data_IF_540220675602
#
_entry.id   IF_540220675602
#
_cell.length_a   1.000
_cell.length_b   1.000
_cell.length_c   1.000
_cell.angle_alpha   90.00
_cell.angle_beta   90.00
_cell.angle_gamma   90.00
#
_symmetry.space_group_name_H-M   'P 1'
#
loop_
_entity.id
_entity.type
_entity.pdbx_description
1 polymer ?
#
# COMPACT_ATOMS: atom_id res chain seq x y z
N UNK A 1 -23.01 -8.19 -17.81
CA UNK A 1 -21.79 -8.17 -18.67
C UNK A 1 -20.66 -8.92 -18.78
N UNK A 2 -20.61 -9.92 -17.74
CA UNK A 2 -19.25 -10.93 -17.80
C UNK A 2 -19.36 -12.14 -19.40
N UNK A 3 -21.00 -11.84 -19.56
CA UNK A 3 -21.77 -13.20 -20.90
C UNK A 3 -21.29 -12.15 -21.92
N UNK A 4 -21.50 -10.75 -21.99
CA UNK A 4 -21.03 -9.79 -23.31
C UNK A 4 -19.70 -10.51 -23.27
N UNK A 5 -18.60 -10.11 -22.30
CA UNK A 5 -17.55 -9.84 -22.50
C UNK A 5 -16.81 -11.38 -23.04
N UNK A 6 -17.18 -12.53 -22.73
CA UNK A 6 -16.91 -14.03 -23.43
C UNK A 6 -16.94 -13.92 -24.60
N UNK A 7 -18.39 -13.47 -24.77
CA UNK A 7 -18.34 -13.58 -26.68
C UNK A 7 -17.76 -12.69 -27.41
N UNK A 8 -17.44 -11.62 -26.89
CA UNK A 8 -16.04 -10.84 -27.57
C UNK A 8 -14.28 -11.16 -27.39
N UNK A 9 -14.59 -11.60 -26.06
CA UNK A 9 -13.01 -11.59 -25.71
C UNK A 9 -12.70 -12.92 -26.00
N UNK A 10 -11.24 -13.14 -26.72
CA UNK A 10 -10.07 -13.99 -27.16
C UNK A 10 -10.14 -14.92 -25.85
N UNK A 11 -9.43 -14.00 -24.82
CA UNK A 11 -9.21 -14.47 -23.53
C UNK A 11 -9.98 -13.44 -22.14
N UNK A 12 -10.61 -13.91 -21.56
CA UNK A 12 -11.54 -13.48 -20.30
C UNK A 12 -10.62 -13.58 -19.27
N UNK A 13 -10.21 -12.14 -18.48
CA UNK A 13 -9.82 -12.23 -16.60
C UNK A 13 -10.87 -11.51 -16.34
N UNK A 14 -10.55 -12.03 -14.59
CA UNK A 14 -11.69 -11.45 -13.73
C UNK A 14 -10.38 -10.94 -12.56
N UNK A 15 -10.19 -9.57 -12.05
CA UNK A 15 -9.66 -9.08 -11.64
C UNK A 15 -10.20 -8.70 -10.08
N UNK A 16 -9.69 -7.92 -8.69
CA UNK A 16 -9.75 -7.48 -7.81
C UNK A 16 -8.89 -7.04 -7.41
N UNK A 17 -9.36 -5.97 -6.27
CA UNK A 17 -7.89 -5.25 -5.60
C UNK A 17 -8.29 -5.03 -3.95
N UNK A 18 -7.83 -5.60 -3.09
CA UNK A 18 -8.29 -5.58 -1.98
C UNK A 18 -7.97 -4.40 -0.92
N UNK A 19 -7.56 -3.13 -1.30
CA UNK A 19 -7.11 -2.20 -1.16
C UNK A 19 -5.42 -2.25 -0.71
N UNK A 20 -4.94 -0.81 -0.59
CA UNK A 20 -3.46 -0.36 -0.94
C UNK A 20 -3.38 -0.90 1.05
N UNK A 21 -2.31 -1.68 1.22
CA UNK A 21 -1.36 -1.94 2.69
C UNK A 21 -2.15 -2.56 3.32
N UNK A 22 -3.37 -3.88 2.85
CA UNK A 22 -3.96 -4.61 3.09
C UNK A 22 -3.56 -5.78 4.61
N UNK A 23 -3.44 -4.96 5.96
CA UNK A 23 -3.15 -5.78 6.97
C UNK A 23 -3.80 -7.30 6.95
N UNK A 24 -5.09 -7.63 6.43
CA UNK A 24 -5.97 -8.96 6.42
C UNK A 24 -5.73 -9.49 5.23
N UNK A 25 -4.98 -10.80 5.34
CA UNK A 25 -4.96 -11.50 4.55
C UNK A 25 -6.10 -11.97 3.83
N UNK A 26 -6.90 -12.49 4.78
CA UNK A 26 -8.22 -12.72 4.51
C UNK A 26 -8.91 -12.29 3.77
N UNK A 27 -8.57 -10.95 3.59
CA UNK A 27 -9.33 -10.16 2.11
C UNK A 27 -8.95 -10.32 0.53
N UNK A 28 -7.81 -11.29 0.52
CA UNK A 28 -7.77 -12.55 -0.81
C UNK A 28 -8.69 -13.47 -0.47
N UNK A 29 -9.15 -14.05 0.09
CA UNK A 29 -10.15 -15.26 0.23
C UNK A 29 -11.52 -14.82 0.19
N UNK A 30 -12.08 -13.67 0.95
CA UNK A 30 -12.94 -12.82 0.87
C UNK A 30 -13.62 -12.46 -1.03
N UNK A 31 -11.85 -12.09 -1.55
CA UNK A 31 -11.99 -11.62 -3.23
C UNK A 31 -12.48 -12.57 -4.18
N UNK A 32 -11.73 -14.26 -3.81
CA UNK A 32 -11.67 -15.03 -4.50
C UNK A 32 -13.12 -15.87 -4.24
N UNK A 33 -14.33 -15.51 -3.01
CA UNK A 33 -15.41 -16.19 -2.83
C UNK A 33 -16.38 -15.29 -3.88
N UNK A 34 -16.41 -13.80 -4.05
CA UNK A 34 -16.74 -13.50 -5.19
C UNK A 34 -16.45 -13.80 -6.52
N UNK A 35 -15.75 -14.27 -6.46
CA UNK A 35 -15.44 -14.72 -7.97
C UNK A 35 -16.30 -16.23 -8.26
N UNK A 36 -16.11 -16.68 -7.21
CA UNK A 36 -16.74 -18.00 -7.11
C UNK A 36 -18.11 -17.67 -7.37
N UNK A 37 -18.57 -17.12 -6.19
CA UNK A 37 -20.13 -17.10 -6.19
C UNK A 37 -20.52 -15.73 -8.31
N UNK A 38 -19.90 -15.58 -8.85
CA UNK A 38 -19.93 -15.09 -9.94
C UNK A 38 -19.91 -16.09 -11.31
N UNK A 39 -18.81 -17.01 -10.82
CA UNK A 39 -18.72 -18.26 -11.83
C UNK A 39 -20.15 -19.51 -11.31
N UNK A 40 -20.31 -19.65 -10.53
CA UNK A 40 -21.46 -20.05 -10.07
C UNK A 40 -22.94 -19.67 -10.92
N UNK A 41 -23.10 -18.12 -10.29
CA UNK A 41 -24.34 -17.40 -11.00
C UNK A 41 -24.61 -17.35 -12.69
N UNK A 42 -22.72 -17.39 -13.27
CA UNK A 42 -22.75 -17.05 -14.78
C UNK A 42 -22.41 -18.15 -15.63
N UNK A 43 -22.24 -19.48 -15.09
CA UNK A 43 -21.69 -21.05 -15.76
C UNK A 43 -20.17 -20.30 -16.03
N UNK A 44 -19.70 -18.85 -16.84
CA UNK A 44 -18.25 -18.76 -17.33
C UNK A 44 -17.36 -18.98 -15.98
N UNK A 45 -15.91 -19.55 -16.83
CA UNK A 45 -15.24 -19.83 -15.89
C UNK A 45 -14.05 -19.20 -16.47
N UNK A 46 -13.58 -17.72 -15.71
CA UNK A 46 -11.97 -17.03 -16.54
C UNK A 46 -11.17 -17.78 -17.22
N UNK A 47 -10.72 -17.32 -17.96
CA UNK A 47 -9.07 -17.58 -18.21
C UNK A 47 -8.09 -17.46 -17.95
N UNK A 48 -8.80 -16.01 -16.92
CA UNK A 48 -7.13 -15.10 -15.61
C UNK A 48 -8.23 -15.31 -14.55
N UNK A 49 -7.16 -15.24 -13.48
CA UNK A 49 -7.76 -14.68 -12.20
C UNK A 49 -6.70 -13.86 -11.70
N UNK A 50 -6.45 -11.80 -12.04
CA UNK A 50 -5.87 -11.68 -11.25
C UNK A 50 -6.18 -11.06 -9.72
N UNK A 51 -5.21 -11.69 -8.71
CA UNK A 51 -5.68 -11.04 -7.47
C UNK A 51 -5.74 -9.72 -7.20
N UNK A 52 -4.74 -9.01 -7.85
CA UNK A 52 -4.54 -7.56 -7.95
C UNK A 52 -3.47 -7.35 -6.99
N UNK A 53 -3.21 -6.50 -6.64
CA UNK A 53 -1.88 -6.24 -5.59
C UNK A 53 -2.54 -5.77 -3.60
N UNK A 54 -2.30 -4.56 -3.36
CA UNK A 54 -2.58 -4.32 -1.66
C UNK A 54 -1.74 -5.06 -0.75
N UNK A 55 -0.53 -6.40 -1.29
CA UNK A 55 0.04 -6.86 -0.43
C UNK A 55 0.86 -5.65 0.34
N UNK A 56 0.57 -5.83 1.86
CA UNK A 56 1.59 -4.75 2.50
C UNK A 56 3.00 -4.99 2.45
N UNK A 57 3.92 -3.63 3.27
CA UNK A 57 4.88 -2.98 3.50
C UNK A 57 5.03 -2.92 5.28
N UNK A 58 6.45 -3.45 6.15
CA UNK A 58 6.53 -2.78 7.23
C UNK A 58 6.67 -1.34 7.61
N UNK A 59 6.05 -0.47 8.24
CA UNK A 59 5.74 1.09 8.28
C UNK A 59 6.01 0.70 9.95
N UNK A 60 5.90 2.53 10.29
CA UNK A 60 6.07 2.29 11.65
C UNK A 60 4.75 2.21 12.18
N UNK A 61 4.41 1.54 13.18
CA UNK A 61 3.12 0.72 13.95
C UNK A 61 2.03 -0.05 12.80
N UNK A 62 2.65 -0.42 11.97
CA UNK A 62 2.21 -1.69 10.62
C UNK A 62 3.16 -2.46 10.26
N UNK A 63 2.85 -3.46 11.39
CA UNK A 63 3.48 -4.96 11.18
C UNK A 63 2.38 -5.93 10.42
N UNK A 64 2.47 -5.91 9.41
CA UNK A 64 1.64 -7.09 8.33
C UNK A 64 2.51 -8.54 8.87
N UNK A 65 1.50 -9.48 8.69
CA UNK A 65 2.39 -10.83 8.19
C UNK A 65 3.15 -11.12 7.63
N UNK A 66 4.11 -12.11 7.25
CA UNK A 66 4.83 -12.55 6.13
C UNK A 66 4.43 -12.68 5.44
N UNK A 67 4.72 -12.14 4.14
CA UNK A 67 4.13 -12.46 2.31
C UNK A 67 3.72 -13.38 2.21
N UNK A 68 4.37 -15.22 2.96
CA UNK A 68 3.86 -16.16 2.15
C UNK A 68 2.53 -16.28 2.88
N UNK A 69 2.09 -15.86 4.23
CA UNK A 69 1.04 -16.39 4.81
C UNK A 69 -0.30 -15.54 3.84
N UNK A 70 0.13 -14.67 3.18
CA UNK A 70 -1.03 -14.02 1.95
C UNK A 70 -0.82 -15.04 0.79
N UNK A 71 -0.08 -15.60 0.31
CA UNK A 71 0.22 -16.61 -0.71
C UNK A 71 -0.59 -17.62 -0.26
N UNK A 72 -0.52 -18.11 1.01
CA UNK A 72 -1.34 -19.15 1.69
C UNK A 72 -2.91 -19.06 1.35
N UNK A 73 -3.16 -18.00 2.17
CA UNK A 73 -4.76 -17.56 1.99
C UNK A 73 -4.93 -17.57 0.69
N UNK A 74 -4.57 -17.04 -0.43
CA UNK A 74 -4.93 -16.84 -1.45
C UNK A 74 -4.57 -18.87 -1.93
N UNK A 75 -4.22 -19.45 -1.92
CA UNK A 75 -3.72 -21.03 -2.34
C UNK A 75 -5.64 -21.39 -1.87
N UNK A 76 -5.46 -21.25 -0.76
CA UNK A 76 -6.89 -21.73 0.24
C UNK A 76 -7.90 -21.53 -1.09
N UNK A 77 -7.81 -19.97 -0.77
CA UNK A 77 -9.24 -19.36 -1.59
C UNK A 77 -9.18 -19.77 -2.73
N UNK A 78 -8.67 -20.09 -3.73
CA UNK A 78 -8.62 -20.98 -4.86
C UNK A 78 -8.93 -22.30 -5.04
N UNK A 79 -8.54 -23.32 -4.05
CA UNK A 79 -8.78 -24.76 -3.82
C UNK A 79 -10.45 -24.42 -3.30
N UNK A 80 -10.67 -23.36 -3.08
CA UNK A 80 -12.52 -23.61 -2.68
C UNK A 80 -13.60 -23.17 -4.18
N UNK A 81 -12.63 -22.80 -4.98
CA UNK A 81 -13.57 -22.40 -6.24
C UNK A 81 -13.97 -23.81 -7.29
N UNK A 82 -13.21 -24.85 -6.93
CA UNK A 82 -13.51 -26.34 -6.97
C UNK A 82 -13.79 -27.00 -8.72
N UNK A 83 -12.68 -26.21 -9.13
CA UNK A 83 -13.00 -26.10 -10.59
C UNK A 83 -11.67 -27.01 -11.15
N UNK A 84 -11.81 -27.95 -12.14
CA UNK A 84 -11.46 -29.27 -12.30
C UNK A 84 -9.79 -28.94 -13.04
N UNK A 85 -10.03 -27.57 -13.74
CA UNK A 85 -8.77 -27.04 -14.17
C UNK A 85 -8.70 -25.51 -13.60
N UNK A 86 -7.63 -24.74 -12.41
CA UNK A 86 -6.95 -23.81 -12.49
C UNK A 86 -7.40 -22.67 -13.37
N UNK A 87 -7.95 -21.46 -13.73
CA UNK A 87 -7.19 -20.44 -14.22
C UNK A 87 -6.08 -20.06 -14.23
N UNK A 88 -5.35 -19.12 -15.08
CA UNK A 88 -4.00 -18.58 -14.76
C UNK A 88 -4.13 -17.64 -13.85
N UNK A 89 -3.34 -17.53 -12.61
CA UNK A 89 -3.48 -16.33 -11.42
C UNK A 89 -2.23 -15.69 -11.72
N UNK A 90 -2.85 -14.58 -11.75
CA UNK A 90 -1.93 -13.27 -11.68
C UNK A 90 -2.15 -12.30 -9.95
N UNK A 91 -1.06 -11.89 -9.91
CA UNK A 91 -1.19 -10.84 -8.93
C UNK A 91 0.07 -9.53 -9.22
N UNK A 92 -0.10 -8.20 -8.70
CA UNK A 92 0.14 -6.69 -9.01
C UNK A 92 0.73 -6.56 -7.09
N UNK A 93 1.68 -7.27 -6.98
CA UNK A 93 2.29 -6.74 -5.32
C UNK A 93 3.66 -5.61 -6.16
N UNK A 94 3.22 -4.17 -5.65
CA UNK A 94 3.64 -2.97 -5.66
C UNK A 94 4.38 -2.71 -4.47
N UNK A 95 3.80 -2.06 -3.66
CA UNK A 95 4.53 -2.03 -2.34
C UNK A 95 5.42 -2.62 -1.59
N UNK A 96 4.91 -3.70 -1.50
CA UNK A 96 5.81 -5.56 -0.79
C UNK A 96 7.06 -5.71 -1.35
N UNK A 97 7.39 -4.66 -2.47
CA UNK A 97 8.58 -5.27 -3.60
C UNK A 97 9.31 -3.92 -3.59
N UNK A 98 8.86 -2.82 -3.51
CA UNK A 98 9.56 -1.94 -3.84
C UNK A 98 9.08 -0.80 -2.34
N UNK A 99 8.88 -1.19 -1.43
CA UNK A 99 8.46 0.02 -0.25
C UNK A 99 10.12 0.25 0.87
N UNK A 100 10.94 -0.36 0.50
CA UNK A 100 12.91 -0.72 0.80
C UNK A 100 13.48 0.33 -0.34
N UNK A 101 13.02 -0.16 -1.16
CA UNK A 101 14.38 0.09 -2.26
C UNK A 101 14.90 2.03 -2.50
N UNK A 102 14.03 2.56 -2.16
CA UNK A 102 14.89 3.94 -1.69
C UNK A 102 14.52 5.24 -0.79
N UNK A 103 14.56 5.73 -0.74
CA UNK A 103 14.43 7.14 -0.03
C UNK A 103 14.45 8.71 -0.27
N UNK A 104 13.35 9.55 -0.18
CA UNK A 104 13.65 11.12 -0.64
C UNK A 104 13.44 11.50 0.55
N UNK A 105 14.73 12.25 0.00
CA UNK A 105 15.78 13.06 1.11
C UNK A 105 14.91 14.44 0.59
N UNK A 106 14.56 15.00 1.99
CA UNK A 106 13.93 16.91 1.83
C UNK A 106 14.50 17.40 2.48
N UNK A 107 14.27 19.07 2.01
CA UNK A 107 15.22 19.81 3.35
C UNK A 107 14.32 20.67 4.38
N UNK A 108 14.47 20.62 5.14
CA UNK A 108 13.90 21.60 6.07
C UNK A 108 14.27 23.35 5.68
N UNK A 109 13.44 23.90 5.39
CA UNK A 109 13.34 25.17 5.00
C UNK A 109 12.62 25.90 6.21
N UNK A 110 12.26 25.68 6.98
CA UNK A 110 11.71 26.26 8.48
C UNK A 110 11.14 25.18 9.22
N UNK A 111 11.67 25.65 10.25
CA UNK A 111 11.02 25.00 11.77
C UNK A 111 10.24 26.27 12.87
N UNK A 112 8.87 25.75 13.11
CA UNK A 112 7.84 26.68 13.69
C UNK A 112 7.33 25.47 14.77
N UNK A 113 8.18 25.68 15.89
CA UNK A 113 7.91 24.62 17.36
C UNK A 113 8.18 23.35 17.02
N UNK A 114 7.07 22.76 16.77
CA UNK A 114 7.14 21.31 16.33
C UNK A 114 6.55 20.92 14.55
N UNK A 115 6.43 22.12 13.93
CA UNK A 115 6.13 21.90 12.79
C UNK A 115 7.31 22.13 11.91
N UNK A 116 7.81 21.44 10.97
CA UNK A 116 8.52 21.51 9.77
C UNK A 116 8.27 21.59 8.38
N UNK A 117 8.55 22.80 7.80
CA UNK A 117 7.88 23.14 6.55
C UNK A 117 9.50 22.67 5.83
N UNK A 118 9.04 21.79 4.52
CA UNK A 118 9.76 21.50 3.80
C UNK A 118 9.60 21.22 2.16
N UNK A 119 10.81 20.90 1.65
CA UNK A 119 10.53 21.30 0.08
C UNK A 119 10.04 20.27 -0.73
N UNK A 120 9.26 19.28 -0.05
CA UNK A 120 8.94 18.42 -1.05
C UNK A 120 6.66 17.99 -0.04
N UNK A 121 6.14 17.47 -0.39
CA UNK A 121 5.34 17.17 0.14
C UNK A 121 3.72 16.34 -0.29
N UNK A 122 2.39 16.11 0.13
CA UNK A 122 1.87 15.32 -0.51
C UNK A 122 1.18 15.51 -1.42
N UNK A 123 1.45 16.32 -2.48
CA UNK A 123 1.49 16.86 -3.84
C UNK A 123 2.56 16.13 -4.27
N UNK A 124 3.67 16.02 -4.10
CA UNK A 124 4.71 15.10 -4.69
C UNK A 124 5.11 14.07 -4.42
N UNK A 125 6.30 13.42 -3.78
CA UNK A 125 6.84 12.24 -3.10
C UNK A 125 6.45 11.17 -2.08
N UNK A 126 5.76 12.13 -1.10
CA UNK A 126 5.27 12.11 0.25
C UNK A 126 3.78 11.87 0.22
N UNK A 127 3.44 11.67 -1.01
CA UNK A 127 1.34 11.52 -1.11
C UNK A 127 0.83 10.57 0.33
N UNK A 128 1.41 9.29 0.20
CA UNK A 128 0.86 8.15 1.52
C UNK A 128 1.30 8.96 2.74
N UNK A 129 2.21 10.02 2.95
CA UNK A 129 2.26 10.56 4.55
C UNK A 129 1.40 11.86 5.04
N UNK A 130 0.25 11.56 3.76
CA UNK A 130 -1.03 12.72 4.25
C UNK A 130 -2.16 11.65 4.30
N UNK A 131 -1.95 10.45 4.09
CA UNK A 131 -3.47 9.88 4.53
C UNK A 131 -3.09 9.48 6.01
N UNK A 132 -4.48 9.49 6.71
CA UNK A 132 -4.29 9.29 8.05
C UNK A 132 -3.75 8.30 8.55
N UNK A 133 -3.34 8.53 9.64
CA UNK A 133 -2.79 7.36 10.27
C UNK A 133 -1.60 6.26 9.46
N UNK A 134 -0.95 6.69 8.51
CA UNK A 134 -0.41 6.47 7.45
C UNK A 134 1.63 7.28 8.09
N UNK A 135 2.40 6.55 8.45
CA UNK A 135 3.54 6.99 8.66
C UNK A 135 4.98 6.51 8.07
N UNK A 136 5.65 7.49 7.16
CA UNK A 136 6.88 6.88 6.66
C UNK A 136 7.88 7.48 7.89
N UNK A 137 8.62 5.95 7.84
CA UNK A 137 9.38 6.10 8.43
C UNK A 137 11.16 7.31 7.85
N UNK A 138 10.93 7.67 9.23
CA UNK A 138 12.10 9.00 9.33
C UNK A 138 13.17 9.19 9.86
N UNK A 139 14.21 9.74 9.12
CA UNK A 139 15.85 9.86 9.46
C UNK A 139 16.21 11.34 9.08
N UNK A 140 16.93 12.27 10.53
CA UNK A 140 17.39 13.34 10.11
C UNK A 140 18.93 13.29 9.61
N UNK A 141 19.36 14.00 9.01
CA UNK A 141 20.71 14.15 8.01
C UNK A 141 20.72 14.94 8.49
N UNK A 142 22.27 15.24 9.26
CA UNK A 142 23.28 16.10 9.36
C UNK A 142 24.08 16.40 8.72
N UNK A 143 25.02 17.84 8.30
CA UNK A 143 26.14 18.42 7.93
C UNK A 143 27.27 18.24 8.99
N UNK A 144 27.66 17.56 9.94
CA UNK A 144 28.87 17.30 11.10
C UNK A 144 27.41 18.09 12.28
N UNK A 145 26.56 18.15 12.44
CA UNK A 145 26.50 18.46 13.47
C UNK A 145 26.16 17.98 14.50
N UNK A 146 26.17 17.70 15.69
CA UNK A 146 25.68 16.71 16.88
C UNK A 146 24.48 16.77 17.01
N UNK A 147 23.60 15.27 17.04
CA UNK A 147 22.12 15.02 17.07
C UNK A 147 21.94 15.23 18.46
N UNK A 148 20.74 16.05 18.83
CA UNK A 148 20.04 15.40 19.86
C UNK A 148 19.50 14.62 20.29
N UNK A 149 19.90 14.13 21.84
CA UNK A 149 19.69 12.63 22.60
C UNK A 149 17.78 13.05 22.40
N UNK A 150 17.43 14.04 22.64
CA UNK A 150 16.12 14.26 22.96
C UNK A 150 15.57 14.29 21.56
N UNK A 151 14.29 13.38 21.96
CA UNK A 151 13.44 13.57 20.64
C UNK A 151 12.02 13.77 20.56
N UNK A 152 11.74 14.33 19.69
CA UNK A 152 10.62 15.31 20.15
C UNK A 152 9.81 14.83 18.43
N UNK A 153 8.18 15.02 18.97
CA UNK A 153 7.38 14.60 17.29
C UNK A 153 7.37 15.63 16.37
N UNK A 154 7.38 15.65 15.81
CA UNK A 154 7.03 16.53 14.44
C UNK A 154 6.10 16.50 13.76
N UNK A 155 5.20 17.55 13.03
CA UNK A 155 4.57 17.78 11.87
C UNK A 155 5.33 18.25 10.77
N UNK A 156 4.95 17.50 9.50
CA UNK A 156 5.10 18.33 7.88
C UNK A 156 4.41 18.59 7.59
N UNK A 157 4.74 20.54 6.82
CA UNK A 157 4.08 21.20 5.56
C UNK A 157 5.04 21.18 4.68
N UNK A 158 4.33 20.66 3.21
CA UNK A 158 4.82 21.16 2.17
C UNK A 158 4.74 22.00 2.03
N UNK A 159 5.50 22.32 0.38
CA UNK A 159 6.01 24.12 0.06
C UNK A 159 4.59 24.82 -1.03
N UNK A 160 3.59 23.67 -1.06
CA UNK A 160 2.26 24.39 -1.48
C UNK A 160 1.37 24.59 -0.69
N UNK A 161 0.48 25.83 -1.37
CA UNK A 161 -0.16 26.84 0.27
C UNK A 161 -1.26 26.10 0.07
N UNK A 162 -2.19 24.93 -0.07
CA UNK A 162 -3.26 23.75 -0.40
C UNK A 162 -2.54 23.42 1.48
N UNK A 163 -4.17 23.63 2.09
CA UNK A 163 -4.02 22.97 3.82
C UNK A 163 -4.29 21.08 3.68
N UNK A 164 -4.39 20.63 2.60
CA UNK A 164 -3.76 19.05 2.40
C UNK A 164 -2.58 18.99 1.90
N UNK A 165 -1.52 19.98 2.03
CA UNK A 165 -0.30 19.81 2.16
C UNK A 165 0.18 19.37 3.37
N UNK A 166 -0.14 18.69 4.42
CA UNK A 166 0.24 18.80 5.31
C UNK A 166 0.20 17.22 6.09
N UNK A 167 1.26 16.71 6.73
CA UNK A 167 1.99 15.63 7.50
C UNK A 167 1.86 15.29 8.48
N UNK A 168 0.31 14.72 9.04
CA UNK A 168 0.32 15.04 10.35
C UNK A 168 1.33 14.50 11.40
N UNK A 169 2.35 13.19 11.26
CA UNK A 169 3.12 12.42 11.86
C UNK A 169 2.38 11.33 13.12
N UNK A 170 3.03 11.08 14.23
CA UNK A 170 3.97 11.63 14.66
C UNK A 170 5.26 11.76 13.47
N UNK A 171 6.24 12.15 13.46
CA UNK A 171 7.50 11.86 12.63
C UNK A 171 8.75 12.24 13.80
N UNK A 172 9.10 11.09 14.62
CA UNK A 172 10.23 11.37 15.63
C UNK A 172 11.35 11.12 15.45
N UNK A 173 12.02 13.06 15.63
CA UNK A 173 13.19 13.37 15.00
C UNK A 173 14.22 13.78 16.69
N UNK A 174 15.28 14.07 16.34
CA UNK A 174 15.91 15.25 17.06
C UNK A 174 15.51 16.19 17.39
N UNK A 175 15.59 16.92 18.76
CA UNK A 175 14.97 18.08 18.85
C UNK A 175 15.89 19.13 18.57
N UNK A 176 17.17 19.28 17.91
CA UNK A 176 17.58 20.25 17.31
C UNK A 176 18.03 20.63 15.89
N UNK A 177 16.63 20.33 15.35
CA UNK A 177 16.61 20.52 13.36
C UNK A 177 16.63 21.98 13.19
#
# INVERSE_FOLDING_TARGET
LIRLCKQHAKKLGISFHVGSQCMHKISFSKGLKEISNLIKKTKIVPDTINVGGGFPSIYPDLKPEPIENYFEEIRKGLKHLKLDKLPEIICEPGRALVAECGSTIVRVNLRKKNKLYINDGTYGSLFDAGVPNFILPTKLITNGRIQSKKITSFQFYGPTCDSMDYMKGPFLLPNNI
#
